data_IF_707278509227
#
_entry.id   IF_707278509227
#
_cell.length_a   1.000
_cell.length_b   1.000
_cell.length_c   1.000
_cell.angle_alpha   90.00
_cell.angle_beta   90.00
_cell.angle_gamma   90.00
#
_symmetry.space_group_name_H-M   'P 1'
#
loop_
_entity.id
_entity.type
_entity.pdbx_description
1 polymer ?
#
# COMPACT_ATOMS: atom_id res chain seq x y z
N UNK A 1 -14.97 -3.73 -30.71
CA UNK A 1 -14.85 -4.86 -29.61
C UNK A 1 -14.25 -3.55 -28.33
N UNK A 2 -13.63 -2.90 -28.24
CA UNK A 2 -12.91 -2.12 -27.09
C UNK A 2 -13.19 -0.66 -27.59
N UNK A 3 -13.83 0.54 -26.74
CA UNK A 3 -14.47 1.41 -26.78
C UNK A 3 -13.98 2.11 -25.84
N UNK A 4 -13.48 3.26 -26.15
CA UNK A 4 -13.12 4.70 -24.91
C UNK A 4 -13.88 5.79 -25.29
N UNK A 5 -14.84 6.10 -24.36
CA UNK A 5 -15.64 7.02 -24.54
C UNK A 5 -15.13 8.62 -23.25
N UNK A 6 -14.89 9.38 -23.87
CA UNK A 6 -14.44 10.87 -22.88
C UNK A 6 -15.63 11.33 -23.22
N UNK A 7 -15.57 12.50 -22.26
CA UNK A 7 -16.65 13.30 -22.06
C UNK A 7 -15.33 14.55 -22.36
N UNK A 8 -16.16 15.68 -23.68
CA UNK A 8 -15.50 16.59 -24.33
C UNK A 8 -16.16 17.84 -23.82
N UNK A 9 -15.72 19.04 -23.56
CA UNK A 9 -16.33 20.75 -23.26
C UNK A 9 -16.70 21.13 -24.92
N UNK A 10 -17.86 21.90 -24.87
CA UNK A 10 -18.27 22.96 -25.90
C UNK A 10 -16.95 23.03 -27.17
N UNK A 11 -15.75 23.17 -26.69
CA UNK A 11 -14.18 23.21 -27.28
C UNK A 11 -13.33 22.47 -27.91
N UNK A 12 -14.03 20.89 -27.36
CA UNK A 12 -13.85 20.02 -28.07
C UNK A 12 -12.27 19.14 -27.05
N UNK A 13 -11.91 19.86 -26.28
CA UNK A 13 -11.24 19.67 -24.97
C UNK A 13 -11.75 18.68 -24.10
N UNK A 14 -10.84 17.39 -23.81
CA UNK A 14 -11.17 16.20 -22.56
C UNK A 14 -11.87 17.29 -21.47
N UNK A 15 -13.26 17.08 -20.93
CA UNK A 15 -13.83 17.94 -19.61
C UNK A 15 -12.92 17.14 -18.28
N UNK A 16 -12.94 16.29 -18.10
CA UNK A 16 -11.90 15.34 -16.93
C UNK A 16 -11.47 14.16 -17.14
N UNK A 17 -9.91 14.31 -17.26
CA UNK A 17 -9.38 13.16 -17.53
C UNK A 17 -9.27 11.65 -16.70
N UNK A 18 -9.62 11.43 -15.50
CA UNK A 18 -9.97 11.03 -14.68
C UNK A 18 -11.30 10.30 -14.85
N UNK A 19 -11.96 10.67 -15.74
CA UNK A 19 -13.17 10.10 -16.03
C UNK A 19 -13.51 9.36 -17.29
N UNK A 20 -13.28 8.22 -17.60
CA UNK A 20 -13.21 7.45 -18.87
C UNK A 20 -14.39 5.85 -18.81
N UNK A 21 -15.51 6.07 -19.99
CA UNK A 21 -16.23 5.05 -19.98
C UNK A 21 -15.83 3.77 -21.12
N UNK A 22 -15.45 2.48 -20.06
CA UNK A 22 -14.99 2.15 -21.13
C UNK A 22 -15.76 0.46 -21.45
N UNK A 23 -16.30 0.55 -23.15
CA UNK A 23 -17.23 -0.20 -23.33
C UNK A 23 -16.73 -1.44 -23.73
N UNK A 24 -17.14 -2.22 -23.55
CA UNK A 24 -16.72 -3.37 -24.57
C UNK A 24 -17.79 -4.18 -24.84
N UNK A 25 -18.12 -4.83 -26.59
CA UNK A 25 -18.33 -5.54 -27.02
C UNK A 25 -18.32 -6.75 -27.06
N UNK A 26 -18.83 -7.77 -25.92
CA UNK A 26 -18.55 -9.12 -26.29
C UNK A 26 -18.52 -9.90 -27.11
N UNK A 27 -20.11 -9.65 -27.76
CA UNK A 27 -20.76 -10.58 -29.05
C UNK A 27 -19.48 -10.31 -30.15
N UNK A 28 -18.52 -9.44 -30.24
CA UNK A 28 -17.91 -9.48 -31.26
C UNK A 28 -16.37 -10.07 -30.94
N UNK A 29 -16.20 -10.62 -29.77
CA UNK A 29 -15.35 -11.80 -29.28
C UNK A 29 -15.81 -13.22 -29.94
N UNK A 30 -14.68 -13.42 -30.37
CA UNK A 30 -14.90 -14.90 -31.01
C UNK A 30 -13.28 -15.52 -31.09
N UNK A 31 -12.44 -15.02 -30.54
CA UNK A 31 -11.40 -16.13 -30.02
C UNK A 31 -11.74 -17.37 -29.40
N UNK A 32 -11.05 -18.26 -29.11
CA UNK A 32 -10.89 -19.29 -28.82
C UNK A 32 -10.04 -19.70 -27.60
N UNK A 33 -9.85 -20.75 -26.69
CA UNK A 33 -9.02 -20.34 -25.80
C UNK A 33 -7.64 -20.29 -26.62
N UNK A 34 -7.17 -21.44 -27.62
CA UNK A 34 -5.92 -21.51 -27.97
C UNK A 34 -5.43 -19.76 -28.84
N UNK A 35 -6.08 -19.15 -28.83
CA UNK A 35 -6.01 -17.62 -29.55
C UNK A 35 -5.90 -16.74 -28.71
N UNK A 36 -5.93 -16.82 -27.34
CA UNK A 36 -6.33 -16.28 -25.86
C UNK A 36 -4.48 -15.51 -26.05
N UNK A 37 -4.02 -14.89 -26.62
CA UNK A 37 -2.48 -13.67 -26.49
C UNK A 37 -2.69 -13.09 -25.53
N UNK A 38 -3.25 -11.91 -25.08
CA UNK A 38 -3.49 -11.62 -24.06
C UNK A 38 -3.98 -11.44 -22.97
N UNK A 39 -3.34 -11.01 -21.77
CA UNK A 39 -4.56 -10.73 -20.58
C UNK A 39 -6.01 -10.32 -20.56
N UNK A 40 -6.28 -9.38 -21.53
CA UNK A 40 -7.54 -8.72 -21.98
C UNK A 40 -7.86 -10.07 -22.58
N UNK A 41 -7.57 -10.44 -23.42
CA UNK A 41 -8.42 -11.90 -24.31
C UNK A 41 -9.28 -12.67 -23.60
N UNK A 42 -8.23 -13.21 -22.08
CA UNK A 42 -8.62 -13.82 -21.20
C UNK A 42 -9.82 -13.45 -20.49
N UNK A 43 -9.87 -12.51 -19.92
CA UNK A 43 -10.85 -11.67 -19.32
C UNK A 43 -11.85 -11.80 -19.87
N UNK A 44 -12.15 -11.40 -21.99
CA UNK A 44 -12.98 -11.25 -22.60
C UNK A 44 -13.98 -12.61 -23.07
N UNK A 45 -12.68 -13.56 -22.70
CA UNK A 45 -12.89 -14.98 -23.32
C UNK A 45 -13.60 -15.75 -21.45
N UNK A 46 -13.52 -15.29 -20.38
CA UNK A 46 -13.99 -15.63 -19.04
C UNK A 46 -15.03 -14.71 -19.00
N UNK A 47 -15.58 -13.65 -19.39
CA UNK A 47 -16.66 -13.12 -19.33
C UNK A 47 -17.72 -13.62 -19.51
N UNK A 48 -17.21 -13.79 -21.33
CA UNK A 48 -18.38 -14.36 -22.15
C UNK A 48 -18.84 -15.44 -22.03
N UNK A 49 -17.92 -16.70 -21.29
CA UNK A 49 -18.13 -18.04 -21.38
C UNK A 49 -18.45 -18.11 -19.55
N UNK A 50 -18.50 -17.25 -18.94
CA UNK A 50 -18.40 -17.40 -17.49
C UNK A 50 -19.44 -18.46 -16.89
N UNK A 51 -20.97 -18.46 -17.45
CA UNK A 51 -21.77 -19.20 -16.98
C UNK A 51 -22.12 -20.76 -17.69
N UNK A 52 -20.98 -20.69 -18.76
CA UNK A 52 -20.96 -21.64 -19.52
C UNK A 52 -19.49 -22.99 -18.73
N UNK A 53 -18.51 -22.68 -17.80
CA UNK A 53 -17.57 -23.02 -17.47
C UNK A 53 -17.92 -23.77 -16.18
N UNK A 54 -17.48 -24.90 -16.10
CA UNK A 54 -17.65 -26.02 -15.13
C UNK A 54 -16.51 -25.96 -14.49
N UNK A 55 -15.54 -25.75 -15.31
CA UNK A 55 -14.05 -26.00 -14.46
C UNK A 55 -12.90 -24.69 -15.26
N UNK A 56 -12.18 -24.31 -14.73
CA UNK A 56 -10.68 -23.68 -15.30
C UNK A 56 -9.84 -23.97 -16.45
N UNK A 57 -10.08 -23.07 -17.65
CA UNK A 57 -9.15 -24.18 -18.79
C UNK A 57 -7.82 -23.90 -18.28
N UNK A 58 -7.19 -24.44 -18.95
CA UNK A 58 -5.62 -24.06 -18.16
C UNK A 58 -4.63 -23.51 -19.48
N UNK A 59 -5.28 -22.30 -20.58
CA UNK A 59 -4.93 -21.23 -20.50
C UNK A 59 -5.40 -19.93 -19.38
N UNK A 60 -5.59 -20.56 -18.25
CA UNK A 60 -6.33 -19.64 -17.34
C UNK A 60 -6.92 -19.56 -15.69
N UNK A 61 -5.61 -20.86 -16.03
CA UNK A 61 -5.11 -21.33 -14.47
C UNK A 61 -3.57 -20.33 -13.87
N UNK A 62 -4.33 -18.88 -14.00
CA UNK A 62 -2.95 -17.63 -13.49
C UNK A 62 -3.86 -17.48 -12.09
N UNK A 63 -3.46 -17.12 -11.36
CA UNK A 63 -3.02 -16.75 -9.63
C UNK A 63 -4.49 -16.03 -9.56
N UNK A 64 -4.90 -14.47 -10.70
CA UNK A 64 -5.61 -13.79 -10.52
C UNK A 64 -7.12 -14.58 -10.93
N UNK A 65 -7.05 -15.35 -11.57
CA UNK A 65 -8.36 -15.86 -12.08
C UNK A 65 -9.00 -16.70 -10.85
N UNK A 66 -7.66 -17.25 -9.88
CA UNK A 66 -8.21 -18.20 -9.14
C UNK A 66 -9.00 -17.72 -7.92
N UNK A 67 -9.53 -16.54 -7.98
CA UNK A 67 -10.28 -16.04 -6.72
C UNK A 67 -11.68 -16.06 -7.47
N UNK A 68 -11.90 -15.79 -9.08
CA UNK A 68 -12.88 -15.76 -9.56
C UNK A 68 -13.59 -17.03 -9.65
N UNK A 69 -12.76 -17.96 -9.96
CA UNK A 69 -12.94 -19.51 -10.47
C UNK A 69 -13.65 -19.87 -8.66
N UNK A 70 -13.07 -19.51 -7.27
CA UNK A 70 -12.96 -20.17 -6.28
C UNK A 70 -14.95 -19.07 -5.80
N UNK A 71 -15.13 -18.28 -6.54
CA UNK A 71 -16.04 -17.36 -6.45
C UNK A 71 -17.41 -18.17 -7.04
N UNK A 72 -17.07 -18.63 -8.50
CA UNK A 72 -18.23 -19.39 -9.23
C UNK A 72 -18.13 -20.96 -8.75
N UNK A 73 -17.28 -21.77 -8.31
CA UNK A 73 -17.54 -22.83 -7.70
C UNK A 73 -18.44 -22.74 -5.76
N UNK A 74 -18.27 -21.88 -5.64
CA UNK A 74 -19.62 -21.73 -4.24
C UNK A 74 -20.87 -21.25 -4.95
N UNK A 75 -20.82 -20.62 -6.28
CA UNK A 75 -22.40 -20.51 -6.64
C UNK A 75 -23.45 -22.15 -7.19
N UNK A 76 -22.39 -22.75 -7.41
CA UNK A 76 -23.05 -24.42 -7.30
C UNK A 76 -22.37 -25.16 -5.95
N UNK A 77 -22.15 -24.54 -4.63
CA UNK A 77 -22.03 -25.35 -3.73
C UNK A 77 -23.51 -25.50 -3.19
N UNK A 78 -23.72 -26.70 -2.29
CA UNK A 78 -24.79 -27.65 -1.65
C UNK A 78 -24.42 -26.78 -0.45
N UNK A 79 -25.77 -26.83 0.64
CA UNK A 79 -26.08 -25.79 2.03
C UNK A 79 -24.65 -26.08 2.86
N UNK A 80 -24.04 -27.52 2.64
CA UNK A 80 -23.20 -27.79 3.63
C UNK A 80 -21.82 -27.60 3.62
N UNK A 81 -21.23 -27.24 2.27
CA UNK A 81 -19.88 -26.45 1.62
C UNK A 81 -20.00 -25.47 1.44
N UNK A 82 -21.08 -24.22 1.53
CA UNK A 82 -21.18 -22.98 1.62
C UNK A 82 -21.07 -22.70 3.19
N UNK A 83 -21.04 -23.10 4.17
CA UNK A 83 -21.28 -23.29 5.25
C UNK A 83 -19.62 -23.42 6.10
N UNK A 84 -18.82 -24.50 5.21
CA UNK A 84 -17.60 -24.45 5.51
C UNK A 84 -16.67 -23.75 5.00
N UNK A 85 -17.27 -23.12 3.70
CA UNK A 85 -16.49 -22.06 3.19
C UNK A 85 -16.82 -20.74 3.91
N UNK A 86 -17.82 -20.25 4.36
CA UNK A 86 -18.26 -19.21 4.78
C UNK A 86 -17.22 -19.19 6.17
N UNK A 87 -17.15 -20.64 6.89
CA UNK A 87 -16.24 -20.86 7.87
C UNK A 87 -14.65 -20.25 8.08
N UNK A 88 -14.29 -20.81 6.37
CA UNK A 88 -12.84 -20.56 6.17
C UNK A 88 -12.89 -19.48 5.57
N UNK A 89 -13.63 -18.46 5.00
CA UNK A 89 -13.60 -17.34 4.96
C UNK A 89 -13.46 -16.23 6.02
N UNK A 90 -14.60 -16.39 7.32
CA UNK A 90 -14.50 -15.54 7.93
C UNK A 90 -12.61 -16.32 8.88
N UNK A 91 -12.07 -17.09 8.76
CA UNK A 91 -10.89 -17.82 9.43
C UNK A 91 -9.78 -17.13 8.91
N UNK A 92 -9.98 -16.45 7.20
CA UNK A 92 -8.85 -15.68 6.33
C UNK A 92 -9.19 -14.32 6.71
N UNK A 93 -10.12 -13.78 6.83
CA UNK A 93 -10.56 -12.57 7.31
C UNK A 93 -10.03 -11.66 8.99
N UNK A 94 -10.05 -13.11 9.71
CA UNK A 94 -10.22 -12.72 11.11
C UNK A 94 -8.55 -13.05 11.54
N UNK A 95 -7.44 -13.40 10.40
CA UNK A 95 -5.91 -13.52 10.11
C UNK A 95 -5.65 -12.51 9.62
N UNK A 96 -6.49 -11.67 8.34
CA UNK A 96 -5.87 -10.78 7.80
C UNK A 96 -6.30 -9.45 8.60
N UNK A 97 -7.59 -9.24 9.67
CA UNK A 97 -7.46 -8.51 10.45
C UNK A 97 -6.20 -8.28 11.54
N UNK A 98 -6.24 -9.48 11.85
CA UNK A 98 -5.00 -9.39 13.13
C UNK A 98 -3.63 -8.84 12.50
N UNK A 99 -3.14 -9.30 10.97
CA UNK A 99 -1.92 -9.10 10.48
C UNK A 99 -2.10 -7.50 10.19
N UNK A 100 -3.32 -7.15 9.84
CA UNK A 100 -3.27 -5.40 9.09
C UNK A 100 -3.33 -4.70 11.02
N UNK A 101 -3.97 -4.86 11.71
CA UNK A 101 -4.00 -4.37 12.67
C UNK A 101 -2.44 -4.40 13.70
N UNK A 102 -1.62 -5.30 13.84
CA UNK A 102 -0.42 -5.61 14.05
C UNK A 102 0.68 -4.54 13.30
N UNK A 103 0.46 -4.61 11.28
CA UNK A 103 1.13 -4.00 10.89
C UNK A 103 1.02 -2.45 11.33
N UNK A 104 -0.30 -1.98 11.40
CA UNK A 104 -0.53 -0.75 11.89
C UNK A 104 0.05 0.22 13.19
N UNK A 105 -0.05 -1.01 14.00
CA UNK A 105 0.43 -0.82 15.52
C UNK A 105 1.77 -0.81 15.33
N UNK A 106 2.64 -1.74 14.85
CA UNK A 106 3.97 -1.54 14.75
C UNK A 106 4.82 -0.18 13.75
N UNK A 107 3.68 0.02 13.17
CA UNK A 107 4.40 1.66 12.28
C UNK A 107 3.63 2.71 13.08
N UNK A 108 3.09 3.01 13.58
CA UNK A 108 2.73 3.71 14.54
C UNK A 108 3.69 3.62 15.96
N UNK A 109 4.01 2.85 16.34
CA UNK A 109 5.01 2.58 17.84
C UNK A 109 6.09 3.23 17.06
N UNK A 110 6.65 2.37 15.89
CA UNK A 110 8.29 2.97 15.02
C UNK A 110 7.78 4.48 14.19
N UNK A 111 6.95 4.77 14.24
CA UNK A 111 6.65 6.35 13.75
C UNK A 111 6.92 6.82 15.33
N UNK A 112 6.42 6.78 15.99
CA UNK A 112 6.52 7.64 17.50
C UNK A 112 8.19 7.23 18.06
N UNK A 113 8.71 6.27 18.20
CA UNK A 113 9.84 6.12 18.83
C UNK A 113 11.06 6.51 17.91
N UNK A 114 10.80 6.80 16.30
CA UNK A 114 11.17 7.82 15.77
C UNK A 114 11.58 8.80 15.60
N UNK A 115 10.45 9.03 16.05
CA UNK A 115 10.24 10.78 16.19
C UNK A 115 10.75 11.63 17.73
N UNK A 116 10.37 10.64 18.92
CA UNK A 116 11.03 11.26 19.94
C UNK A 116 12.43 10.76 19.98
N UNK A 117 13.06 9.77 19.13
CA UNK A 117 14.54 9.84 19.40
C UNK A 117 15.16 10.49 18.46
N UNK A 118 14.69 10.88 17.88
CA UNK A 118 14.97 11.88 16.79
C UNK A 118 15.04 13.42 17.08
N UNK A 119 13.95 13.92 18.14
CA UNK A 119 13.68 15.15 19.03
C UNK A 119 15.03 15.31 19.72
N UNK A 120 15.01 14.16 20.64
CA UNK A 120 15.92 14.12 21.99
C UNK A 120 17.45 14.06 21.48
N UNK A 121 17.72 13.50 20.39
CA UNK A 121 18.77 13.63 19.56
C UNK A 121 19.85 14.82 18.54
N UNK A 122 18.23 15.82 18.35
CA UNK A 122 18.65 16.88 17.62
C UNK A 122 18.14 18.09 18.60
N UNK A 123 17.78 17.83 19.93
CA UNK A 123 17.76 18.47 20.83
C UNK A 123 19.27 18.72 21.54
N UNK A 124 20.08 17.50 21.75
CA UNK A 124 21.70 17.25 22.25
C UNK A 124 22.17 17.68 21.07
N UNK A 125 22.12 17.65 20.10
CA UNK A 125 23.18 17.90 19.22
C UNK A 125 22.96 19.37 18.93
N UNK A 126 21.63 20.10 18.87
CA UNK A 126 21.63 21.81 19.14
C UNK A 126 22.74 22.22 20.63
N UNK A 127 22.62 21.70 21.42
CA UNK A 127 22.88 21.89 22.79
C UNK A 127 24.65 21.75 22.80
N UNK A 128 24.93 21.00 21.83
CA UNK A 128 26.56 20.87 21.49
C UNK A 128 26.62 21.99 21.04
N UNK A 129 26.16 21.97 19.29
CA UNK A 129 26.31 23.54 18.53
C UNK A 129 26.68 24.55 19.17
N UNK A 130 25.69 25.03 20.27
CA UNK A 130 25.20 26.05 20.80
C UNK A 130 26.69 26.31 21.68
N UNK A 131 27.13 25.40 22.71
CA UNK A 131 28.31 24.87 23.13
C UNK A 131 29.46 25.19 22.73
N UNK A 132 29.97 24.49 21.14
CA UNK A 132 31.11 24.72 20.64
C UNK A 132 31.00 26.47 20.06
N UNK A 133 29.84 27.10 19.77
CA UNK A 133 30.06 28.60 19.50
C UNK A 133 29.92 29.25 20.35
N UNK A 134 29.82 29.24 21.20
CA UNK A 134 29.69 29.98 22.87
C UNK A 134 31.63 29.86 23.48
N UNK A 135 32.17 29.19 22.81
CA UNK A 135 33.43 28.76 23.50
C UNK A 135 34.39 29.60 22.29
N UNK A 136 33.72 29.30 21.20
CA UNK A 136 34.74 30.21 20.04
C UNK A 136 34.43 31.89 20.47
N UNK A 137 33.75 32.08 20.91
CA UNK A 137 33.32 33.49 21.61
C UNK A 137 34.00 34.18 22.45
N UNK A 138 34.30 32.81 23.38
CA UNK A 138 35.37 33.17 24.44
C UNK A 138 34.62 32.91 25.73
N UNK A 139 33.47 33.00 25.88
CA UNK A 139 32.15 32.95 26.87
C UNK A 139 33.17 31.66 27.91
N UNK A 140 32.76 31.98 29.32
CA UNK A 140 33.46 31.67 29.99
C UNK A 140 32.40 30.12 30.70
N UNK A 141 32.87 29.08 31.59
CA UNK A 141 32.39 27.77 31.46
C UNK A 141 31.02 27.74 32.59
N UNK A 142 30.53 28.77 33.13
CA UNK A 142 29.96 28.88 33.93
C UNK A 142 28.28 29.85 32.86
N UNK A 143 29.06 30.62 32.27
CA UNK A 143 28.03 31.39 31.10
C UNK A 143 26.99 29.95 30.02
N UNK A 144 28.04 29.41 29.71
CA UNK A 144 27.94 28.22 29.05
C UNK A 144 27.16 26.93 29.71
N UNK A 145 27.58 26.86 30.96
CA UNK A 145 26.21 26.05 31.65
C UNK A 145 25.24 26.33 31.50
N UNK A 146 25.01 27.93 31.74
CA UNK A 146 23.79 28.27 32.44
C UNK A 146 22.35 28.35 30.71
N UNK A 147 23.42 28.31 29.68
CA UNK A 147 22.62 28.64 28.12
C UNK A 147 22.48 27.32 27.79
N UNK A 148 23.21 26.28 27.72
CA UNK A 148 23.16 25.03 27.39
C UNK A 148 22.60 23.88 27.73
N UNK A 149 22.64 24.05 29.37
CA UNK A 149 22.79 23.03 30.37
C UNK A 149 23.31 21.98 30.45
N UNK A 150 24.64 21.75 29.96
CA UNK A 150 25.28 20.85 29.65
C UNK A 150 25.99 20.84 30.75
N UNK A 151 26.89 19.80 31.28
CA UNK A 151 28.19 19.76 32.98
C UNK A 151 28.85 20.15 32.38
N UNK A 152 29.73 20.87 33.03
CA UNK A 152 31.05 21.43 33.69
C UNK A 152 32.15 20.22 32.70
N UNK A 153 31.73 19.36 32.67
CA UNK A 153 32.37 18.07 32.31
C UNK A 153 32.46 17.88 31.01
N UNK A 154 31.01 18.01 30.33
CA UNK A 154 31.09 17.68 28.87
C UNK A 154 31.32 19.09 28.05
N UNK A 155 31.41 20.27 29.03
CA UNK A 155 31.93 21.58 27.98
C UNK A 155 33.65 21.58 28.25
N UNK A 156 34.55 21.05 29.07
CA UNK A 156 35.74 20.68 29.07
C UNK A 156 36.70 19.75 28.19
N UNK A 157 35.29 18.86 28.22
CA UNK A 157 35.38 17.63 26.88
C UNK A 157 36.15 18.52 25.28
N UNK A 158 34.75 19.43 25.36
CA UNK A 158 34.39 20.27 24.11
C UNK A 158 35.69 21.38 24.10
N UNK A 159 36.48 21.64 25.15
CA UNK A 159 37.39 22.20 24.89
C UNK A 159 38.67 21.71 24.42
N UNK A 160 38.85 20.58 24.84
CA UNK A 160 39.90 19.50 24.70
C UNK A 160 40.09 18.62 23.45
N UNK A 161 39.14 18.76 22.85
CA UNK A 161 38.87 17.77 21.26
C UNK A 161 39.26 19.73 20.46
#
# INVERSE_FOLDING_TARGET
LFHTVELKNQKGKVFYDKLKFIYVELPKFTKTVDQLESHFDKWLFLLKHLSDLEAPPEALQEVVFDRLFEVSEISNFSAVEQEAYENSLKYYRDLQNVVATSREEGIEEGRQEGFEQGKQEGREETKIEIALSCIQQGLDTETIMAITQLSREDIEALRLG
#
